data_IF_494284453835
#
_entry.id   IF_494284453835
#
_cell.length_a   1.000
_cell.length_b   1.000
_cell.length_c   1.000
_cell.angle_alpha   90.00
_cell.angle_beta   90.00
_cell.angle_gamma   90.00
#
_symmetry.space_group_name_H-M   'P 1'
#
loop_
_entity.id
_entity.type
_entity.pdbx_description
1 polymer ?
#
# COMPACT_ATOMS: atom_id res chain seq x y z
N UNK A 1 -18.12 1.68 5.88
CA UNK A 1 -16.60 2.50 4.94
C UNK A 1 -15.70 1.17 4.98
N UNK A 2 -14.76 0.63 4.60
CA UNK A 2 -13.90 -0.26 4.21
C UNK A 2 -12.70 0.47 3.52
N UNK A 3 -11.47 0.28 4.36
CA UNK A 3 -9.81 -0.06 3.77
C UNK A 3 -9.36 -1.17 3.84
N UNK A 4 -8.20 -0.89 3.05
CA UNK A 4 -6.85 -1.44 3.40
C UNK A 4 -5.96 -0.82 3.11
N UNK A 5 -4.39 -0.92 3.95
CA UNK A 5 -3.10 -0.21 3.72
C UNK A 5 -2.39 -1.02 3.71
N UNK A 6 -0.49 -0.96 2.94
CA UNK A 6 0.22 -1.67 3.32
C UNK A 6 1.17 -0.38 3.50
N UNK A 7 2.48 -0.71 4.21
CA UNK A 7 3.29 -0.08 4.57
C UNK A 7 4.54 0.08 3.07
N UNK A 8 5.04 1.38 2.85
CA UNK A 8 6.06 1.53 2.28
C UNK A 8 7.13 2.06 3.41
N UNK A 9 8.38 1.41 3.29
CA UNK A 9 9.85 1.64 3.86
C UNK A 9 10.69 2.15 3.30
N UNK A 10 11.67 2.56 4.00
CA UNK A 10 12.83 3.31 3.37
C UNK A 10 13.89 1.91 3.03
N UNK A 11 15.09 2.54 3.00
CA UNK A 11 15.79 1.55 3.17
C UNK A 11 17.00 0.69 4.30
N UNK A 12 16.56 1.17 5.12
CA UNK A 12 16.31 0.68 6.57
C UNK A 12 15.73 0.42 7.18
N UNK A 13 14.51 -0.14 6.09
CA UNK A 13 12.96 -1.17 6.70
C UNK A 13 12.61 -0.39 7.62
N UNK A 14 12.62 1.21 7.99
CA UNK A 14 11.97 2.01 8.73
C UNK A 14 10.39 2.50 8.10
N UNK A 15 9.66 2.65 8.42
CA UNK A 15 8.29 3.33 8.09
C UNK A 15 8.65 4.59 7.59
N UNK A 16 8.19 4.88 5.77
CA UNK A 16 7.90 6.05 5.23
C UNK A 16 6.87 6.69 5.19
N UNK A 17 6.40 5.18 4.70
CA UNK A 17 4.74 5.80 4.11
C UNK A 17 3.70 5.04 4.27
N UNK A 18 2.45 4.86 3.64
CA UNK A 18 1.44 3.96 3.46
C UNK A 18 1.04 4.12 2.11
N UNK A 19 0.55 2.82 1.15
CA UNK A 19 -0.28 2.81 0.11
C UNK A 19 -1.90 2.03 1.00
N UNK A 20 -2.91 3.38 0.37
CA UNK A 20 -3.83 2.70 1.34
C UNK A 20 -5.20 2.73 -0.25
N UNK A 21 -6.04 2.26 -0.16
CA UNK A 21 -7.77 1.98 -0.76
C UNK A 21 -8.58 2.11 -0.14
N UNK A 22 -9.60 2.99 0.21
CA UNK A 22 -10.57 2.98 0.96
C UNK A 22 -12.13 3.37 0.28
N UNK A 23 -12.86 2.56 0.34
CA UNK A 23 -14.27 2.82 -0.30
C UNK A 23 -15.71 2.01 0.64
N UNK A 24 -16.72 2.82 -0.03
CA UNK A 24 -18.20 2.76 0.52
C UNK A 24 -18.07 1.05 0.98
N UNK A 25 -18.89 0.70 1.44
CA UNK A 25 -19.21 -0.74 2.21
C UNK A 25 -20.08 -1.30 0.92
N UNK A 26 -21.13 -0.66 0.41
CA UNK A 26 -21.85 -0.46 -0.65
C UNK A 26 -21.77 -1.38 -1.91
N UNK A 27 -20.10 -0.69 -2.37
CA UNK A 27 -19.85 -1.15 -3.20
C UNK A 27 -18.64 -2.51 -2.93
N UNK A 28 -18.11 -2.58 -2.00
CA UNK A 28 -16.83 -3.61 -1.13
C UNK A 28 -16.99 -4.05 -0.36
N UNK A 29 -17.13 -4.93 -0.05
CA UNK A 29 -16.81 -5.50 1.17
C UNK A 29 -15.41 -5.69 1.67
N UNK A 30 -15.03 -6.29 2.79
CA UNK A 30 -13.46 -6.16 3.36
C UNK A 30 -13.47 -7.26 2.90
N UNK A 31 -13.74 -8.46 2.52
CA UNK A 31 -13.40 -9.80 2.19
C UNK A 31 -12.79 -9.35 0.74
N UNK A 32 -13.72 -8.59 -0.35
CA UNK A 32 -13.24 -8.27 -1.54
C UNK A 32 -11.85 -7.40 -1.53
N UNK A 33 -11.95 -6.36 -0.63
CA UNK A 33 -10.78 -5.59 -0.68
C UNK A 33 -9.45 -6.49 -0.25
N UNK A 34 -9.42 -7.50 0.86
CA UNK A 34 -8.38 -8.14 1.00
C UNK A 34 -7.76 -8.72 -0.24
N UNK A 35 -8.36 -9.43 -1.13
CA UNK A 35 -8.25 -9.97 -2.18
C UNK A 35 -6.86 -9.14 -3.34
N UNK A 36 -7.43 -7.91 -2.89
CA UNK A 36 -6.01 -6.83 -3.60
C UNK A 36 -5.02 -6.74 -2.70
N UNK A 37 -4.55 -6.93 -1.19
CA UNK A 37 -3.58 -6.78 -0.55
C UNK A 37 -2.22 -7.43 -1.36
N UNK A 38 -2.43 -8.25 -2.24
CA UNK A 38 -0.70 -8.66 -2.82
C UNK A 38 -0.89 -7.92 -3.81
N UNK A 39 -1.83 -7.23 -4.32
CA UNK A 39 -1.71 -6.17 -5.54
C UNK A 39 -0.97 -4.94 -4.87
N UNK A 40 -1.27 -3.95 -3.92
CA UNK A 40 -0.83 -3.21 -3.08
C UNK A 40 0.44 -3.44 -3.00
N UNK A 41 0.76 -5.38 -1.88
CA UNK A 41 2.02 -4.44 -1.75
C UNK A 41 3.22 -4.78 -2.81
N UNK A 42 3.09 -5.50 -4.39
CA UNK A 42 3.21 -5.16 -5.26
C UNK A 42 3.85 -3.73 -5.47
N UNK A 43 3.08 -2.82 -5.57
CA UNK A 43 3.06 -1.50 -6.11
C UNK A 43 3.56 -0.89 -4.49
N UNK A 44 3.57 -1.16 -3.33
CA UNK A 44 4.12 -0.55 -2.38
C UNK A 44 5.74 -0.62 -2.64
N UNK A 45 5.77 -1.66 -3.37
CA UNK A 45 7.32 -2.16 -3.30
C UNK A 45 8.18 -1.48 -4.51
N UNK A 46 7.39 -1.33 -6.02
CA UNK A 46 8.09 -0.46 -6.66
C UNK A 46 7.60 1.01 -6.63
N UNK A 47 6.86 1.13 -5.94
CA UNK A 47 7.33 2.44 -4.64
C UNK A 47 8.15 3.22 -3.94
N UNK A 48 8.86 1.85 -3.28
CA UNK A 48 10.37 1.76 -2.13
C UNK A 48 11.14 1.49 -3.43
N UNK A 49 11.44 1.05 -4.36
CA UNK A 49 12.64 1.08 -5.51
C UNK A 49 12.32 2.98 -5.96
N UNK A 50 11.42 3.37 -6.64
CA UNK A 50 11.71 4.75 -6.70
C UNK A 50 12.37 5.49 -5.70
N UNK A 51 11.78 5.45 -4.33
CA UNK A 51 12.64 6.36 -3.30
C UNK A 51 13.61 5.98 -3.43
N UNK A 52 14.21 4.91 -3.24
CA UNK A 52 15.41 4.47 -3.06
C UNK A 52 16.23 5.35 -4.58
N UNK A 53 16.03 5.40 -5.02
CA UNK A 53 16.87 5.82 -6.78
C UNK A 53 16.71 7.58 -6.88
N UNK A 54 15.54 8.25 -5.87
CA UNK A 54 15.70 9.59 -5.32
C UNK A 54 16.94 10.09 -4.96
N UNK A 55 17.95 11.15 -5.30
CA UNK A 55 18.63 11.74 -4.55
C UNK A 55 18.38 12.53 -3.39
N UNK A 56 18.61 12.60 -2.34
CA UNK A 56 18.52 12.87 -1.21
C UNK A 56 18.82 14.23 -0.54
#
# INVERSE_FOLDING_TARGET
MVAIAVPIRDRKSRYLASLYLHAPTIRVSLDDLLTHVPRLQKAAKDIQSLVYDLPS
#
